data_IF_302569563311
#
_entry.id   IF_302569563311
#
_cell.length_a   1.000
_cell.length_b   1.000
_cell.length_c   1.000
_cell.angle_alpha   90.00
_cell.angle_beta   90.00
_cell.angle_gamma   90.00
#
_symmetry.space_group_name_H-M   'P 1'
#
loop_
_entity.id
_entity.type
_entity.pdbx_description
1 polymer ?
#
# COMPACT_ATOMS: atom_id res chain seq x y z
N UNK A 1 -7.25 20.74 32.53
CA UNK A 1 -5.95 20.04 31.81
C UNK A 1 -6.73 20.07 30.77
N UNK A 2 -6.29 19.97 29.14
CA UNK A 2 -6.56 20.20 28.03
C UNK A 2 -6.51 18.79 27.57
N UNK A 3 -7.74 18.36 27.12
CA UNK A 3 -8.51 17.23 26.17
C UNK A 3 -7.36 17.74 25.44
N UNK A 4 -6.41 15.93 25.46
CA UNK A 4 -5.91 15.76 24.15
C UNK A 4 -6.97 15.69 22.49
N UNK A 5 -6.74 16.61 21.80
CA UNK A 5 -7.14 16.74 20.31
C UNK A 5 -7.43 14.75 19.73
N UNK A 6 -8.91 14.88 19.67
CA UNK A 6 -9.02 13.78 18.75
C UNK A 6 -7.80 13.18 17.32
N UNK A 7 -7.55 11.93 17.91
CA UNK A 7 -6.58 12.07 16.64
C UNK A 7 -7.51 12.23 14.91
N UNK A 8 -6.65 12.44 14.25
CA UNK A 8 -7.10 12.94 12.95
C UNK A 8 -7.42 11.47 12.73
N UNK A 9 -9.25 12.27 11.71
CA UNK A 9 -9.93 10.98 10.78
C UNK A 9 -8.97 10.05 10.08
N UNK A 10 -9.33 8.68 10.06
CA UNK A 10 -8.45 8.04 9.05
C UNK A 10 -8.73 8.94 7.30
N UNK A 11 -7.96 8.74 6.72
CA UNK A 11 -8.01 9.50 5.60
C UNK A 11 -9.22 9.42 5.11
N UNK A 12 -10.10 10.01 4.79
CA UNK A 12 -10.98 9.80 3.89
C UNK A 12 -10.62 9.67 2.75
N UNK A 13 -11.49 9.03 1.67
CA UNK A 13 -10.21 9.19 0.15
C UNK A 13 -9.74 7.59 -0.12
N UNK A 14 -9.80 6.42 0.59
CA UNK A 14 -9.15 5.23 -0.03
C UNK A 14 -9.95 4.58 -0.98
N UNK A 15 -11.19 4.25 -0.83
CA UNK A 15 -11.79 3.63 -0.93
C UNK A 15 -12.51 4.56 -2.61
N UNK A 16 -12.34 5.56 -2.96
CA UNK A 16 -12.38 6.30 -4.45
C UNK A 16 -11.05 6.77 -4.57
N UNK A 17 -10.02 5.94 -5.40
CA UNK A 17 -8.62 6.36 -5.61
C UNK A 17 -9.07 6.87 -7.34
N UNK A 18 -9.39 8.04 -7.91
CA UNK A 18 -9.97 8.72 -8.54
C UNK A 18 -8.62 9.91 -8.04
N UNK A 19 -7.33 9.32 -8.96
CA UNK A 19 -6.47 10.44 -9.12
C UNK A 19 -6.40 11.69 -10.06
N UNK A 20 -5.91 13.10 -9.68
CA UNK A 20 -6.08 13.99 -10.31
C UNK A 20 -4.71 14.01 -11.16
N UNK A 21 -4.34 15.02 -12.09
CA UNK A 21 -3.21 15.26 -13.17
C UNK A 21 -2.29 15.46 -12.38
N UNK A 22 -2.14 15.96 -11.36
CA UNK A 22 -0.86 16.56 -10.41
C UNK A 22 -0.44 15.09 -9.51
N UNK A 23 -1.38 14.60 -9.03
CA UNK A 23 -1.25 13.32 -8.27
C UNK A 23 -0.33 12.15 -9.55
N UNK A 24 -0.62 12.06 -10.50
CA UNK A 24 -0.10 11.47 -11.42
C UNK A 24 1.47 11.57 -12.35
N UNK A 25 1.22 13.08 -12.06
CA UNK A 25 2.72 13.65 -12.45
C UNK A 25 3.57 13.59 -11.20
N UNK A 26 3.11 13.96 -10.58
CA UNK A 26 4.11 13.70 -8.94
C UNK A 26 4.86 12.12 -8.66
N UNK A 27 3.81 11.29 -9.32
CA UNK A 27 3.93 9.72 -8.65
C UNK A 27 4.71 9.28 -10.25
N UNK A 28 4.06 9.65 -11.09
CA UNK A 28 4.87 9.45 -12.34
C UNK A 28 6.92 9.46 -12.72
N UNK A 29 7.03 10.80 -11.97
CA UNK A 29 8.09 11.12 -11.67
C UNK A 29 8.65 10.32 -10.57
N UNK A 30 7.84 9.74 -9.24
CA UNK A 30 8.94 9.28 -8.53
C UNK A 30 9.20 7.83 -8.91
N UNK A 31 8.11 7.16 -9.75
CA UNK A 31 8.32 5.77 -10.19
C UNK A 31 9.67 6.02 -11.01
N UNK A 32 10.39 6.66 -12.37
CA UNK A 32 10.94 6.83 -12.96
C UNK A 32 12.59 7.18 -12.21
N UNK A 33 12.98 7.45 -10.76
CA UNK A 33 14.38 7.02 -10.15
C UNK A 33 14.12 7.67 -8.62
N UNK A 34 13.03 8.82 -8.15
CA UNK A 34 13.15 9.05 -6.79
C UNK A 34 13.67 8.02 -5.67
N UNK A 35 12.78 6.69 -6.20
CA UNK A 35 12.63 5.74 -5.22
C UNK A 35 14.23 5.26 -5.29
N UNK A 36 15.26 5.28 -6.54
CA UNK A 36 16.71 4.85 -6.41
C UNK A 36 17.86 5.83 -4.96
N UNK A 37 17.11 6.99 -4.59
CA UNK A 37 17.73 7.65 -3.87
C UNK A 37 18.06 7.65 -2.28
N UNK A 38 19.21 7.44 -1.89
CA UNK A 38 19.60 6.58 -0.42
C UNK A 38 18.54 7.92 0.57
N UNK A 39 18.65 8.84 0.36
CA UNK A 39 18.09 9.91 1.30
C UNK A 39 16.23 9.75 1.38
N UNK A 40 15.70 9.84 -0.48
CA UNK A 40 14.54 8.91 -0.13
C UNK A 40 13.82 8.01 0.55
N UNK A 41 15.05 6.59 0.32
CA UNK A 41 14.94 5.63 1.01
C UNK A 41 14.58 5.67 2.77
N UNK A 42 15.84 6.87 3.03
CA UNK A 42 15.52 6.78 4.37
C UNK A 42 14.25 7.73 5.16
N UNK A 43 13.77 8.43 4.34
CA UNK A 43 12.48 9.69 4.08
C UNK A 43 11.46 8.45 4.44
N UNK A 44 11.49 7.59 3.46
CA UNK A 44 10.20 6.60 3.43
C UNK A 44 10.48 5.95 4.69
N UNK A 45 11.60 5.26 4.45
CA UNK A 45 11.46 4.37 6.08
C UNK A 45 10.84 4.75 7.30
N UNK A 46 11.48 6.42 7.63
CA UNK A 46 11.45 7.26 8.65
C UNK A 46 9.59 7.29 8.95
N UNK A 47 8.66 7.38 7.22
CA UNK A 47 7.25 7.27 7.21
C UNK A 47 6.52 5.97 7.70
N UNK A 48 7.09 5.19 6.81
CA UNK A 48 6.88 3.69 6.59
C UNK A 48 6.03 4.38 5.67
N UNK A 49 6.84 4.78 4.34
CA UNK A 49 6.11 5.14 2.84
C UNK A 49 5.45 6.08 2.81
N UNK A 50 4.60 5.90 1.98
CA UNK A 50 3.30 7.19 1.91
C UNK A 50 2.11 6.94 2.49
N UNK A 51 1.52 8.06 2.54
CA UNK A 51 0.07 7.81 3.06
C UNK A 51 -0.51 7.25 2.47
N UNK A 52 -1.98 6.14 3.19
CA UNK A 52 -2.93 5.26 2.67
C UNK A 52 -2.94 5.69 1.32
N UNK A 53 -3.63 6.95 1.01
CA UNK A 53 -3.85 7.07 -0.77
C UNK A 53 -2.75 7.33 -1.61
N UNK A 54 -2.19 7.52 -1.33
CA UNK A 54 -0.60 8.04 -2.46
C UNK A 54 -0.07 6.61 -2.16
N UNK A 55 0.07 5.73 -1.49
CA UNK A 55 0.73 4.23 -1.53
C UNK A 55 -0.03 2.99 -2.45
N UNK A 56 -1.93 3.25 -2.04
CA UNK A 56 -2.83 2.64 -3.30
C UNK A 56 -2.53 3.37 -4.87
N UNK A 57 -2.22 4.71 -4.96
CA UNK A 57 -1.87 5.52 -6.34
C UNK A 57 -0.80 5.21 -6.97
N UNK A 58 0.51 5.30 -5.71
CA UNK A 58 1.52 4.66 -6.22
C UNK A 58 1.64 3.36 -7.36
N UNK A 59 0.95 2.35 -6.09
CA UNK A 59 0.95 0.93 -7.42
C UNK A 59 -0.06 1.27 -8.28
N UNK A 60 -1.01 1.66 -8.33
CA UNK A 60 -2.04 1.89 -9.72
C UNK A 60 -1.18 2.86 -10.60
N UNK A 61 -0.81 3.95 -10.16
CA UNK A 61 0.14 4.77 -11.49
C UNK A 61 1.58 3.58 -12.03
N UNK A 62 2.19 2.61 -11.44
CA UNK A 62 3.23 1.52 -11.63
C UNK A 62 2.43 0.82 -12.66
N UNK A 63 1.47 0.45 -12.04
CA UNK A 63 0.58 -1.13 -12.94
C UNK A 63 0.36 -0.77 -13.84
N UNK A 64 -0.93 0.87 -13.87
CA UNK A 64 -1.39 1.10 -15.64
C UNK A 64 -0.64 1.34 -16.38
N UNK A 65 0.41 2.10 -16.08
CA UNK A 65 0.95 3.40 -17.14
C UNK A 65 2.55 2.76 -17.22
N UNK A 66 3.34 1.96 -16.96
CA UNK A 66 4.12 1.05 -16.81
C UNK A 66 4.17 0.26 -17.90
N UNK A 67 4.45 0.20 -18.88
CA UNK A 67 4.02 -0.65 -20.41
C UNK A 67 5.44 -1.43 -20.62
N UNK A 68 6.44 -0.97 -20.33
CA UNK A 68 8.02 -1.88 -20.74
C UNK A 68 8.16 -2.94 -19.50
N UNK A 69 8.35 -3.82 -19.65
CA UNK A 69 9.43 -4.62 -18.68
C UNK A 69 9.11 -6.08 -18.50
N UNK A 70 10.11 -6.83 -18.54
CA UNK A 70 9.64 -8.28 -18.21
C UNK A 70 8.77 -8.75 -17.55
N UNK A 71 9.15 -10.17 -17.28
CA UNK A 71 7.64 -11.33 -16.54
C UNK A 71 6.34 -11.40 -17.42
N UNK A 72 4.99 -11.99 -16.78
CA UNK A 72 4.17 -12.41 -17.19
C UNK A 72 3.35 -11.50 -17.71
N UNK A 73 3.47 -10.39 -17.20
CA UNK A 73 2.38 -8.86 -17.43
C UNK A 73 2.95 -7.88 -18.21
N UNK A 74 3.96 -8.07 -18.86
CA UNK A 74 4.92 -6.90 -19.77
C UNK A 74 4.89 -5.57 -19.27
N UNK A 75 5.23 -5.42 -18.43
CA UNK A 75 5.21 -3.98 -17.47
C UNK A 75 4.41 -3.65 -16.14
N UNK A 76 3.04 -4.29 -16.60
CA UNK A 76 1.94 -3.74 -16.00
C UNK A 76 2.10 -5.00 -14.36
N UNK A 77 2.91 -4.01 -13.67
CA UNK A 77 3.29 -4.59 -12.20
C UNK A 77 4.27 -3.74 -11.82
N UNK A 78 3.38 -4.41 -9.67
CA UNK A 78 4.51 -3.34 -8.99
C UNK A 78 5.72 -3.45 -8.36
N UNK A 79 6.47 -3.33 -9.40
CA UNK A 79 8.25 -3.51 -8.94
C UNK A 79 8.45 -3.13 -8.23
N UNK A 80 8.15 -1.80 -8.53
CA UNK A 80 9.06 -0.71 -7.91
C UNK A 80 8.19 -0.45 -6.11
N UNK A 81 7.33 -0.70 -5.99
CA UNK A 81 6.21 -0.78 -5.00
C UNK A 81 6.54 -2.26 -4.38
N UNK A 82 7.00 -3.72 -4.97
CA UNK A 82 6.96 -4.23 -4.47
C UNK A 82 8.85 -4.26 -3.26
N UNK A 83 9.54 -3.77 -4.16
CA UNK A 83 10.91 -3.21 -3.85
C UNK A 83 11.12 -2.64 -2.24
N UNK A 84 9.77 -1.60 -2.65
CA UNK A 84 9.79 -0.28 -1.43
C UNK A 84 9.24 -1.26 -0.10
N UNK A 85 7.82 -1.58 -0.72
CA UNK A 85 6.99 -2.26 0.49
C UNK A 85 8.04 -3.81 1.26
N UNK A 86 8.57 -4.69 0.38
CA UNK A 86 9.80 -5.42 0.97
C UNK A 86 10.50 -4.70 2.47
N UNK A 87 11.17 -3.64 1.75
CA UNK A 87 12.24 -2.90 2.58
C UNK A 87 11.63 -2.45 3.73
N UNK A 88 10.30 -1.83 3.56
CA UNK A 88 9.65 -1.18 4.47
C UNK A 88 9.12 -2.47 5.99
N UNK A 89 8.43 -3.53 5.18
CA UNK A 89 8.04 -4.65 6.01
C UNK A 89 9.21 -5.22 6.58
N UNK A 90 10.44 -5.60 6.16
CA UNK A 90 11.60 -5.76 7.30
C UNK A 90 11.45 -4.54 8.53
N UNK A 91 12.05 -3.25 7.68
CA UNK A 91 12.32 -2.42 8.38
C UNK A 91 11.05 -2.12 9.71
N UNK A 92 10.11 -1.79 9.42
CA UNK A 92 8.89 -2.39 10.49
C UNK A 92 9.36 -3.92 11.44
N UNK A 93 9.48 -4.92 10.93
CA UNK A 93 9.56 -6.13 11.55
C UNK A 93 10.57 -5.75 12.63
N UNK A 94 12.10 -5.12 11.92
CA UNK A 94 12.72 -5.04 12.82
C UNK A 94 12.61 -4.01 14.09
N UNK A 95 12.05 -3.03 13.69
CA UNK A 95 12.17 -2.19 14.92
C UNK A 95 10.91 -2.69 15.89
N UNK A 96 9.83 -3.29 15.40
CA UNK A 96 9.54 -3.97 16.09
C UNK A 96 10.06 -5.01 17.55
N UNK A 97 10.94 -5.82 16.87
CA UNK A 97 11.51 -6.84 17.61
C UNK A 97 12.65 -5.65 18.34
N UNK A 98 13.26 -4.95 18.35
CA UNK A 98 14.41 -3.88 18.67
C UNK A 98 13.69 -3.35 19.70
N UNK A 99 12.18 -2.50 19.74
CA UNK A 99 11.75 -1.66 20.94
C UNK A 99 10.74 -2.53 21.77
N UNK A 100 10.69 -3.88 21.08
CA UNK A 100 9.93 -4.62 22.32
C UNK A 100 10.75 -5.14 23.64
N UNK A 101 12.04 -5.27 22.81
CA UNK A 101 13.74 -4.75 24.41
C UNK A 101 13.83 -4.07 24.76
N UNK A 102 13.38 -2.66 24.03
CA UNK A 102 13.52 -1.53 25.34
C UNK A 102 11.76 -1.20 26.13
N UNK A 103 10.87 -2.60 25.56
CA UNK A 103 9.73 -2.42 26.31
C UNK A 103 8.88 -1.13 25.69
N UNK A 104 8.88 -0.20 24.93
CA UNK A 104 8.43 0.61 24.08
C UNK A 104 6.86 -0.10 23.66
N UNK A 105 6.00 1.31 24.14
CA UNK A 105 4.61 1.04 23.38
C UNK A 105 4.84 0.99 21.74
N UNK A 106 4.25 -0.01 21.23
CA UNK A 106 3.66 -0.37 19.76
C UNK A 106 3.50 0.37 18.77
N UNK A 107 2.56 1.67 19.07
CA UNK A 107 1.97 2.77 18.69
C UNK A 107 3.21 3.50 18.49
N UNK A 108 3.70 4.18 19.19
CA UNK A 108 4.94 4.77 19.25
C UNK A 108 5.90 4.22 18.25
N UNK A 109 6.29 2.97 17.87
CA UNK A 109 6.92 2.14 17.25
C UNK A 109 6.76 2.67 15.88
N UNK A 110 5.49 2.53 15.68
CA UNK A 110 4.63 2.52 14.10
C UNK A 110 3.86 4.05 13.71
N UNK A 111 4.62 4.99 14.73
CA UNK A 111 4.14 6.08 14.44
C UNK A 111 5.19 6.80 13.18
N UNK A 112 4.39 7.50 12.28
CA UNK A 112 5.18 8.16 11.10
C UNK A 112 6.39 9.13 11.67
N UNK A 113 7.43 9.57 11.38
CA UNK A 113 8.43 10.23 11.80
C UNK A 113 8.61 11.63 10.94
N UNK A 114 7.34 11.27 9.78
CA UNK A 114 7.09 12.63 8.88
C UNK A 114 6.44 12.44 8.04
N UNK A 115 6.12 13.48 7.14
CA UNK A 115 4.85 13.70 6.03
C UNK A 115 4.91 13.04 5.09
N UNK A 116 4.17 12.63 4.27
CA UNK A 116 3.84 11.83 3.07
C UNK A 116 4.92 12.84 1.82
N UNK A 117 5.38 12.44 1.21
CA UNK A 117 6.35 12.87 0.27
C UNK A 117 5.37 13.59 -0.84
N UNK A 118 4.91 12.79 -1.50
CA UNK A 118 4.19 13.25 -2.08
C UNK A 118 2.57 14.19 -1.98
N UNK A 119 2.45 14.06 -0.72
CA UNK A 119 1.49 15.18 0.04
C UNK A 119 1.84 16.67 -0.28
N UNK A 120 3.44 16.71 0.51
CA UNK A 120 4.72 17.58 0.65
C UNK A 120 4.58 18.07 -1.02
N UNK A 121 4.77 17.37 -1.51
CA UNK A 121 5.16 18.14 -3.46
C UNK A 121 3.79 18.87 -3.83
N UNK A 122 2.44 18.28 -3.55
CA UNK A 122 1.25 18.44 -3.83
C UNK A 122 1.54 19.92 -3.17
N UNK A 123 1.40 20.20 -2.19
CA UNK A 123 1.26 21.01 -1.03
C UNK A 123 2.54 22.11 -1.73
N UNK A 124 3.79 22.04 -2.26
CA UNK A 124 4.61 23.13 -2.45
C UNK A 124 3.90 23.44 -3.71
N UNK A 125 3.91 25.28 -3.96
CA UNK A 125 3.31 25.78 -4.81
C UNK A 125 4.22 25.12 -6.14
N UNK A 126 3.45 25.34 -6.88
CA UNK A 126 3.64 24.48 -8.69
C UNK A 126 4.85 25.91 -9.27
N UNK A 127 5.66 25.57 -9.70
CA UNK A 127 6.93 26.49 -10.64
C UNK A 127 5.82 26.98 -11.55
N UNK A 128 5.84 27.64 -11.53
CA UNK A 128 5.23 28.85 -12.95
C UNK A 128 5.74 27.99 -14.36
N UNK A 129 5.18 27.33 -14.99
CA UNK A 129 5.43 26.58 -16.27
C UNK A 129 4.82 25.70 -17.08
N UNK A 130 4.72 25.54 -17.88
CA UNK A 130 3.15 24.40 -18.78
C UNK A 130 3.74 23.26 -18.17
N UNK A 131 2.81 22.59 -18.20
CA UNK A 131 2.77 20.97 -17.56
C UNK A 131 3.31 20.11 -18.57
N UNK A 132 4.92 20.46 -18.49
CA UNK A 132 5.57 19.16 -19.65
C UNK A 132 5.70 18.14 -17.91
N UNK A 133 4.86 16.78 -18.37
CA UNK A 133 5.09 15.83 -17.68
C UNK A 133 6.44 15.14 -17.52
N UNK A 134 6.97 14.28 -16.61
CA UNK A 134 7.96 13.74 -17.01
C UNK A 134 8.40 12.76 -18.31
N UNK A 135 9.77 13.47 -18.62
CA UNK A 135 10.02 13.42 -20.06
C UNK A 135 9.47 13.95 -21.25
N UNK A 136 8.62 14.61 -20.92
CA UNK A 136 7.34 15.64 -22.33
C UNK A 136 5.96 14.83 -22.40
N UNK A 137 5.77 13.75 -21.38
CA UNK A 137 4.45 12.98 -21.64
C UNK A 137 3.21 13.92 -21.45
N UNK A 138 2.06 13.46 -21.99
CA UNK A 138 0.64 13.82 -21.47
C UNK A 138 0.61 13.97 -20.39
N UNK A 139 0.36 14.08 -19.42
CA UNK A 139 0.07 13.90 -18.51
C UNK A 139 -0.96 13.53 -17.83
N UNK A 140 -2.03 14.78 -18.81
CA UNK A 140 -3.92 14.29 -19.08
C UNK A 140 -3.85 13.03 -19.53
N UNK A 141 -3.65 12.65 -20.48
CA UNK A 141 -3.88 11.64 -21.25
C UNK A 141 -3.35 10.19 -19.87
N UNK A 142 -2.16 10.62 -19.56
CA UNK A 142 -1.53 9.35 -18.63
C UNK A 142 -2.42 9.10 -16.92
N UNK A 143 -3.62 10.46 -16.53
CA UNK A 143 -4.32 10.31 -15.78
C UNK A 143 -5.76 9.77 -16.32
N UNK A 144 -5.88 9.79 -17.67
CA UNK A 144 -6.86 9.45 -18.20
C UNK A 144 -7.17 7.80 -18.22
N UNK A 145 -5.86 7.11 -18.39
CA UNK A 145 -5.27 5.75 -18.36
C UNK A 145 -5.21 5.47 -16.92
N UNK A 146 -4.47 5.98 -16.00
CA UNK A 146 -4.14 5.50 -14.78
C UNK A 146 -5.41 5.11 -14.02
N UNK A 147 -6.56 6.21 -14.25
CA UNK A 147 -7.96 6.02 -13.67
C UNK A 147 -9.07 5.22 -14.31
N UNK A 148 -8.59 4.38 -15.42
CA UNK A 148 -9.30 2.97 -15.97
C UNK A 148 -9.04 2.35 -15.13
N UNK A 149 -7.78 1.70 -14.44
CA UNK A 149 -7.88 0.41 -13.34
C UNK A 149 -7.65 -0.75 -13.66
N UNK A 150 -7.63 -0.52 -15.39
CA UNK A 150 -7.73 -2.02 -16.04
C UNK A 150 -6.85 -3.39 -15.47
N UNK A 151 -5.79 -3.10 -15.29
CA UNK A 151 -4.75 -4.09 -14.66
C UNK A 151 -4.40 -4.06 -13.32
N UNK A 152 -4.88 -3.03 -13.20
CA UNK A 152 -5.03 -3.35 -10.99
C UNK A 152 -6.07 -3.73 -10.65
N UNK A 153 -7.14 -3.75 -11.44
CA UNK A 153 -8.89 -4.45 -11.14
C UNK A 153 -8.70 -5.79 -11.59
N UNK A 154 -7.85 -6.47 -12.44
CA UNK A 154 -7.99 -7.51 -12.93
C UNK A 154 -6.50 -8.29 -12.79
N UNK A 155 -5.64 -7.56 -11.84
CA UNK A 155 -4.32 -8.46 -10.95
C UNK A 155 -5.19 -8.78 -9.27
N UNK A 156 -6.08 -7.90 -8.84
CA UNK A 156 -6.90 -7.90 -7.67
C UNK A 156 -7.72 -9.06 -7.75
N UNK A 157 -8.54 -8.95 -8.59
CA UNK A 157 -9.20 -10.17 -9.02
C UNK A 157 -9.16 -11.54 -9.33
N UNK A 158 -8.03 -11.51 -9.92
CA UNK A 158 -7.47 -12.79 -9.98
C UNK A 158 -6.42 -13.32 -8.82
N UNK A 159 -6.08 -13.11 -7.65
CA UNK A 159 -5.94 -13.15 -6.51
C UNK A 159 -6.57 -13.04 -5.39
N UNK A 160 -7.92 -12.74 -6.00
CA UNK A 160 -8.86 -12.12 -4.39
C UNK A 160 -8.74 -13.26 -3.54
N UNK A 161 -8.84 -14.65 -3.85
CA UNK A 161 -8.83 -16.23 -2.82
C UNK A 161 -8.22 -16.03 -1.81
N UNK A 162 -6.56 -15.75 -2.47
CA UNK A 162 -5.52 -15.92 -1.58
C UNK A 162 -5.07 -14.17 -0.84
N UNK A 163 -5.66 -13.17 -1.09
CA UNK A 163 -5.26 -11.65 -0.24
C UNK A 163 -6.39 -11.51 0.54
N UNK A 164 -7.86 -12.30 0.51
CA UNK A 164 -9.18 -11.63 1.40
C UNK A 164 -8.83 -12.52 2.42
N UNK A 165 -8.31 -13.71 2.53
CA UNK A 165 -7.93 -14.18 4.24
C UNK A 165 -7.39 -13.47 5.19
N UNK A 166 -6.18 -12.72 4.36
CA UNK A 166 -5.48 -11.59 4.59
C UNK A 166 -5.85 -10.25 5.59
N UNK A 167 -7.12 -9.65 4.69
CA UNK A 167 -7.65 -8.21 5.19
C UNK A 167 -7.84 -8.08 6.64
N UNK A 168 -7.47 -6.65 6.86
CA UNK A 168 -7.79 -6.46 8.45
C UNK A 168 -9.24 -6.31 8.48
N UNK A 169 -9.08 -7.40 9.88
CA UNK A 169 -10.69 -7.74 10.06
C UNK A 169 -11.85 -6.33 10.99
N UNK A 170 -10.83 -4.59 10.93
CA UNK A 170 -11.57 -3.91 11.21
C UNK A 170 -11.74 -3.21 9.92
N UNK A 171 -10.95 -3.19 8.97
CA UNK A 171 -11.40 -2.86 7.34
C UNK A 171 -12.68 -3.55 6.88
N UNK A 172 -12.34 -4.73 7.05
CA UNK A 172 -13.39 -5.58 6.84
C UNK A 172 -14.43 -5.78 7.29
N UNK A 173 -15.03 -5.28 8.22
CA UNK A 173 -15.65 -4.78 9.09
C UNK A 173 -16.59 -3.68 8.27
N UNK A 174 -15.83 -2.65 8.15
CA UNK A 174 -16.04 -1.07 7.96
C UNK A 174 -16.57 -1.59 6.55
N UNK A 175 -16.04 -2.17 5.80
CA UNK A 175 -16.35 -2.34 4.57
C UNK A 175 -17.67 -3.32 4.85
N UNK A 176 -18.26 -3.98 5.61
CA UNK A 176 -19.77 -4.54 5.25
C UNK A 176 -19.55 -6.35 5.20
N UNK A 177 -18.17 -6.67 5.08
CA UNK A 177 -17.64 -7.94 4.93
C UNK A 177 -18.37 -8.90 6.00
N UNK A 178 -19.34 -9.76 5.73
CA UNK A 178 -19.64 -10.72 6.92
C UNK A 178 -18.54 -11.28 7.13
N UNK A 179 -18.57 -11.31 9.07
CA UNK A 179 -17.38 -11.92 9.76
C UNK A 179 -18.78 -13.46 9.89
N UNK A 180 -17.55 -14.37 9.31
CA UNK A 180 -17.78 -15.83 9.21
C UNK A 180 -17.06 -16.18 10.68
N UNK A 181 -16.29 -15.78 11.64
CA UNK A 181 -15.63 -16.35 12.55
C UNK A 181 -15.71 -15.12 13.50
N UNK A 182 -15.70 -15.44 15.09
CA UNK A 182 -15.37 -14.64 15.76
C UNK A 182 -13.66 -14.30 15.72
N UNK A 183 -13.32 -13.00 16.26
CA UNK A 183 -11.50 -12.60 16.25
C UNK A 183 -11.18 -13.32 17.75
N UNK A 184 -10.07 -13.98 17.36
CA UNK A 184 -8.78 -14.60 17.57
C UNK A 184 -7.29 -13.51 17.74
N UNK A 185 -6.49 -14.20 18.69
CA UNK A 185 -5.30 -13.52 19.15
C UNK A 185 -4.72 -13.82 17.92
N UNK A 186 -4.75 -14.94 16.85
CA UNK A 186 -3.95 -14.42 15.65
C UNK A 186 -4.22 -13.45 14.59
N UNK A 187 -5.51 -13.00 14.59
CA UNK A 187 -6.30 -11.95 14.23
C UNK A 187 -5.42 -10.41 14.45
N UNK A 188 -4.94 -10.36 15.69
CA UNK A 188 -3.82 -9.28 16.15
C UNK A 188 -2.21 -9.21 15.19
N UNK A 189 -2.10 -10.31 14.49
CA UNK A 189 -0.78 -10.45 13.39
C UNK A 189 -1.51 -9.81 12.03
N UNK A 190 -2.87 -9.83 11.66
CA UNK A 190 -3.40 -9.39 10.64
C UNK A 190 -4.23 -7.90 10.86
N UNK A 191 -4.13 -7.27 11.86
CA UNK A 191 -4.48 -6.10 11.15
C UNK A 191 -3.51 -4.91 11.01
N UNK A 192 -4.17 -3.75 10.16
CA UNK A 192 -3.44 -3.35 9.65
C UNK A 192 -2.36 -1.99 10.66
N UNK A 193 -1.58 -1.55 10.06
CA UNK A 193 -0.93 -0.22 10.42
C UNK A 193 -1.79 1.09 11.07
N UNK A 194 -2.64 1.64 10.58
CA UNK A 194 -4.07 2.25 11.19
C UNK A 194 -4.21 2.10 11.75
N UNK A 195 -5.09 0.79 12.26
CA UNK A 195 -6.01 0.13 12.89
C UNK A 195 -5.22 -0.12 14.45
N UNK A 196 -3.91 -0.30 14.24
CA UNK A 196 -2.99 -0.34 15.43
C UNK A 196 -2.36 0.76 15.92
N UNK A 197 -2.66 1.65 15.26
CA UNK A 197 -2.13 3.13 16.02
C UNK A 197 -3.08 3.57 16.51
N UNK A 198 -4.34 3.47 16.02
CA UNK A 198 -5.50 3.68 16.49
C UNK A 198 -6.54 2.98 17.80
N UNK A 199 -5.54 1.87 17.96
CA UNK A 199 -5.62 0.94 19.21
C UNK A 199 -5.10 1.72 20.28
N UNK A 200 -5.48 1.66 21.64
CA UNK A 200 -5.45 2.39 22.78
C UNK A 200 -4.23 1.32 23.56
N UNK A 201 -5.13 0.11 23.55
CA UNK A 201 -4.49 -1.13 24.61
C UNK A 201 -3.63 -1.89 23.63
N UNK A 202 -2.74 -2.71 23.37
CA UNK A 202 -2.33 -3.73 22.54
C UNK A 202 -1.23 -4.50 23.46
N UNK A 203 -2.15 -5.66 23.87
CA UNK A 203 -1.29 -6.82 24.23
C UNK A 203 0.53 -7.01 23.92
N UNK A 204 1.33 -7.19 24.62
CA UNK A 204 2.67 -7.52 24.01
C UNK A 204 2.99 -8.49 23.06
N UNK A 205 2.40 -9.53 23.28
CA UNK A 205 2.59 -10.23 22.43
C UNK A 205 2.02 -10.40 20.83
N UNK A 206 1.04 -9.19 20.70
CA UNK A 206 0.89 -8.21 19.27
C UNK A 206 2.58 -7.99 18.29
N UNK A 207 2.78 -7.66 19.41
CA UNK A 207 4.40 -7.16 18.28
C UNK A 207 5.24 -8.52 17.82
N UNK A 208 5.08 -9.14 18.09
CA UNK A 208 5.85 -10.12 17.78
C UNK A 208 4.83 -11.46 16.73
N UNK A 209 3.33 -10.76 16.15
CA UNK A 209 2.77 -11.88 15.47
C UNK A 209 2.64 -10.92 14.27
N UNK A 210 2.50 -9.43 15.01
CA UNK A 210 2.90 -8.69 13.28
C UNK A 210 4.17 -8.93 12.99
N UNK A 211 5.01 -8.43 13.85
CA UNK A 211 6.49 -8.60 13.44
C UNK A 211 6.94 -9.86 12.47
N UNK A 212 6.27 -11.20 12.69
CA UNK A 212 6.27 -12.43 12.55
C UNK A 212 5.57 -12.11 11.03
N UNK A 213 4.43 -11.89 10.39
CA UNK A 213 3.70 -11.59 9.61
C UNK A 213 3.76 -10.97 8.64
N UNK A 214 4.83 -10.08 9.18
CA UNK A 214 5.29 -8.98 8.10
C UNK A 214 6.39 -9.42 7.15
N UNK A 215 7.63 -10.16 7.82
CA UNK A 215 8.50 -11.28 7.53
C UNK A 215 7.81 -11.89 6.71
N UNK A 216 6.86 -13.24 7.16
CA UNK A 216 6.15 -13.90 6.00
C UNK A 216 5.71 -13.14 4.59
N UNK A 217 5.32 -11.65 4.90
CA UNK A 217 5.08 -10.98 3.58
C UNK A 217 6.15 -10.47 2.60
N UNK A 218 7.16 -9.99 3.40
CA UNK A 218 8.48 -9.79 2.76
C UNK A 218 8.76 -11.21 2.20
N UNK A 219 9.11 -12.50 2.62
CA UNK A 219 9.41 -13.34 2.24
C UNK A 219 8.68 -13.86 0.63
N UNK A 220 7.55 -13.43 1.04
CA UNK A 220 6.56 -13.50 -0.35
C UNK A 220 6.60 -12.83 -1.56
N UNK A 221 7.29 -11.66 -1.35
CA UNK A 221 7.57 -10.28 -1.94
C UNK A 221 8.64 -10.50 -2.91
N UNK A 222 10.06 -10.99 -2.35
CA UNK A 222 10.67 -11.47 -3.01
C UNK A 222 10.88 -12.42 -4.54
N UNK A 223 10.34 -13.75 -4.28
CA UNK A 223 9.89 -14.27 -5.28
C UNK A 223 8.89 -13.25 -6.52
N UNK A 224 7.94 -12.71 -6.29
CA UNK A 224 7.51 -11.77 -7.34
C UNK A 224 8.24 -10.67 -8.08
N UNK A 225 8.94 -9.93 -6.99
CA UNK A 225 9.79 -8.94 -7.77
C UNK A 225 11.48 -10.09 -8.51
N UNK A 226 11.74 -11.26 -8.11
CA UNK A 226 12.25 -11.90 -8.98
C UNK A 226 11.81 -12.13 -10.11
N UNK A 227 10.48 -12.44 -10.33
CA UNK A 227 9.74 -12.59 -11.24
C UNK A 227 9.31 -12.03 -12.61
N UNK A 228 10.15 -10.41 -11.72
CA UNK A 228 9.54 -9.43 -12.53
C UNK A 228 11.21 -9.01 -12.94
N UNK A 229 12.19 -9.88 -13.70
CA UNK A 229 13.29 -9.53 -14.24
C UNK A 229 13.49 -10.68 -15.02
N UNK A 230 14.13 -10.14 -15.92
CA UNK A 230 14.62 -11.01 -17.44
C UNK A 230 14.66 -12.48 -17.12
N UNK A 231 15.18 -12.81 -15.86
CA UNK A 231 15.58 -13.96 -15.62
C UNK A 231 14.94 -15.15 -14.48
N UNK A 232 13.51 -14.07 -14.04
CA UNK A 232 12.84 -14.55 -13.21
C UNK A 232 11.79 -15.90 -13.53
N UNK A 233 11.60 -16.65 -13.19
CA UNK A 233 10.63 -17.65 -12.96
C UNK A 233 9.21 -16.70 -12.54
N UNK A 234 8.18 -17.26 -13.46
CA UNK A 234 6.92 -16.99 -12.70
C UNK A 234 6.27 -16.96 -11.20
N UNK A 235 5.89 -16.03 -11.26
CA UNK A 235 5.72 -15.64 -10.06
C UNK A 235 4.38 -17.19 -10.01
N UNK A 236 4.18 -17.55 -8.65
CA UNK A 236 2.80 -18.31 -7.75
C UNK A 236 1.39 -17.20 -7.79
N UNK A 237 0.45 -17.74 -7.69
CA UNK A 237 -0.94 -16.98 -6.92
C UNK A 237 -0.52 -16.29 -5.84
N UNK A 238 0.11 -16.79 -4.94
CA UNK A 238 0.47 -16.25 -3.35
C UNK A 238 1.59 -15.14 -3.47
N UNK A 239 2.26 -15.40 -4.43
CA UNK A 239 3.44 -14.26 -4.56
C UNK A 239 3.08 -13.01 -5.35
N UNK A 240 2.08 -13.12 -6.50
CA UNK A 240 1.60 -12.30 -7.29
C UNK A 240 -0.05 -11.39 -6.31
N UNK A 241 0.19 -12.26 -4.90
CA UNK A 241 -1.05 -11.47 -3.68
C UNK A 241 -0.39 -10.48 -2.87
N UNK A 242 0.91 -10.72 -2.90
CA UNK A 242 1.50 -10.66 -1.55
C UNK A 242 2.32 -8.93 -1.43
N UNK A 243 2.29 -8.35 -2.79
CA UNK A 243 1.87 -6.43 -2.97
C UNK A 243 0.83 -6.13 -2.19
N UNK A 244 -0.43 -6.65 -2.73
CA UNK A 244 -1.65 -6.13 -1.96
C UNK A 244 -1.80 -6.63 -0.16
N UNK A 245 -1.21 -7.75 -0.22
CA UNK A 245 -0.89 -7.68 1.62
C UNK A 245 -0.04 -6.42 2.10
N UNK A 246 0.86 -6.33 1.71
CA UNK A 246 1.69 -5.33 1.96
C UNK A 246 1.32 -3.58 2.27
N UNK A 247 0.68 -3.80 1.15
CA UNK A 247 0.05 -2.51 0.69
C UNK A 247 -1.18 -2.60 1.59
N UNK A 248 -1.90 -3.39 1.76
CA UNK A 248 -3.17 -3.60 2.80
C UNK A 248 -2.59 -3.34 4.27
N UNK A 249 -0.94 -4.03 4.47
CA UNK A 249 -0.93 -3.35 5.83
C UNK A 249 -0.78 -2.16 6.41
N UNK A 250 0.05 -1.36 5.70
CA UNK A 250 0.65 -0.12 5.76
C UNK A 250 -0.29 0.83 5.66
N UNK A 251 -1.44 0.47 4.32
CA UNK A 251 -2.31 1.85 3.91
C UNK A 251 -3.93 1.31 4.15
N UNK A 252 -3.89 0.27 4.97
CA UNK A 252 -5.05 -0.09 5.00
C UNK A 252 -5.87 -1.06 3.75
N UNK A 253 -7.24 -1.64 3.78
CA UNK A 253 -7.84 -2.34 2.96
C UNK A 253 -9.08 -1.95 2.23
N UNK A 254 -9.28 -0.17 2.82
CA UNK A 254 -10.04 0.41 1.84
C UNK A 254 -10.40 -0.08 0.19
N UNK A 255 -9.56 0.27 -0.45
CA UNK A 255 -8.83 0.30 -1.63
C UNK A 255 -9.54 -1.19 -2.40
N UNK A 256 -8.55 -2.48 -2.14
CA UNK A 256 -9.20 -3.43 -2.61
C UNK A 256 -10.30 -4.00 -2.28
N UNK A 257 -10.83 -3.79 -1.28
CA UNK A 257 -12.17 -4.43 -0.90
C UNK A 257 -13.26 -2.94 -1.61
N UNK A 258 -12.93 -1.82 -1.94
CA UNK A 258 -13.95 -1.45 -2.98
C UNK A 258 -14.34 -1.91 -4.09
N UNK A 259 -12.87 -2.45 -4.96
CA UNK A 259 -12.99 -2.83 -6.21
C UNK A 259 -13.72 -3.89 -6.22
N UNK A 260 -13.88 -4.76 -5.19
CA UNK A 260 -15.43 -6.21 -5.08
C UNK A 260 -16.33 -5.63 -5.42
N UNK A 261 -16.90 -4.98 -4.23
CA UNK A 261 -18.09 -4.34 -4.32
C UNK A 261 -19.09 -3.75 -5.57
N UNK A 262 -18.52 -3.15 -6.11
CA UNK A 262 -18.75 -2.44 -7.26
C UNK A 262 -19.58 -3.20 -8.59
N UNK A 263 -19.27 -4.71 -8.64
CA UNK A 263 -20.07 -5.46 -9.41
C UNK A 263 -21.38 -6.46 -8.82
N UNK A 264 -20.92 -6.37 -7.57
CA UNK A 264 -22.51 -7.40 -7.03
C UNK A 264 -23.69 -6.33 -7.19
N UNK A 265 -23.52 -5.27 -7.12
CA UNK A 265 -25.07 -4.36 -7.32
C UNK A 265 -25.03 -4.09 -9.20
N UNK A 266 -24.08 -4.87 -10.04
CA UNK A 266 -24.75 -4.78 -11.18
C UNK A 266 -25.08 -5.91 -12.13
N UNK A 267 -25.71 -7.37 -11.31
CA UNK A 267 -25.48 -8.19 -11.24
C UNK A 267 -27.40 -8.81 -11.44
N UNK A 268 -28.26 -7.75 -10.67
CA UNK A 268 -29.71 -8.16 -10.55
C UNK A 268 -30.83 -7.24 -11.54
N UNK A 269 -30.76 -6.85 -12.92
CA UNK A 269 -31.51 -6.46 -13.74
C UNK A 269 -31.83 -7.06 -14.84
N UNK A 270 -32.26 -8.49 -14.93
CA UNK A 270 -33.19 -9.02 -16.22
C UNK A 270 -34.21 -9.94 -15.13
#
# INVERSE_FOLDING_TARGET
MATPDPPPPAPAGTKDLRLTTEEVRQLWSFVHGDIMDPEMRRQLRASYGLCPRHSWAYAVVEIELWTYGPGARGGHQPFDVAILYKDLLEHAATELTRRRILAANLASVLTAGAACRICEELSAAAPSGAPVGYAGSDTAALTEEANRLTFTTAWLRQTERVWRPWVCPVCAAEAGVPRDRQLTADDAGRTCRPHLLAARDLPRHTADRVGARLLETADLLGPLIESMTDRGRPATTEEDASWVAALGWFAGWAFPLAVHVSDEGAGTAT
#
